data_IF_113913352447
#
_entry.id   IF_113913352447
#
_cell.length_a   1.000
_cell.length_b   1.000
_cell.length_c   1.000
_cell.angle_alpha   90.00
_cell.angle_beta   90.00
_cell.angle_gamma   90.00
#
_symmetry.space_group_name_H-M   'P 1'
#
loop_
_entity.id
_entity.type
_entity.pdbx_description
1 polymer ?
#
# COMPACT_ATOMS: atom_id res chain seq x y z
N UNK A 1 -8.02 -15.40 2.11
CA UNK A 1 -7.54 -14.37 1.62
C UNK A 1 -6.94 -14.36 0.48
N UNK A 2 -6.09 -14.91 -0.61
CA UNK A 2 -5.44 -15.33 -1.41
C UNK A 2 -6.49 -14.68 -2.57
N UNK A 3 -7.65 -16.00 -2.48
CA UNK A 3 -8.94 -15.62 -4.16
C UNK A 3 -9.36 -14.36 -4.13
N UNK A 4 -9.65 -13.43 -2.57
CA UNK A 4 -9.85 -12.20 -3.05
C UNK A 4 -8.86 -11.13 -3.49
N UNK A 5 -8.03 -11.54 -3.25
CA UNK A 5 -6.50 -10.73 -3.70
C UNK A 5 -6.67 -10.78 -5.19
N UNK A 6 -6.43 -12.00 -5.28
CA UNK A 6 -6.61 -12.48 -6.98
C UNK A 6 -8.24 -11.77 -7.74
N UNK A 7 -9.23 -11.69 -6.83
CA UNK A 7 -9.77 -11.23 -7.40
C UNK A 7 -10.09 -9.83 -7.91
N UNK A 8 -9.61 -9.18 -6.83
CA UNK A 8 -9.33 -7.70 -6.87
C UNK A 8 -8.03 -7.40 -7.61
N UNK A 9 -6.80 -7.81 -7.86
CA UNK A 9 -6.10 -7.50 -9.65
C UNK A 9 -6.57 -7.82 -10.34
N UNK A 10 -7.87 -8.55 -10.80
CA UNK A 10 -8.02 -9.39 -12.56
C UNK A 10 -8.91 -7.98 -12.21
N UNK A 11 -9.42 -7.39 -11.64
CA UNK A 11 -10.67 -6.30 -11.74
C UNK A 11 -9.35 -4.72 -12.30
N UNK A 12 -8.32 -4.55 -12.14
CA UNK A 12 -6.84 -3.65 -12.25
C UNK A 12 -6.70 -3.82 -13.27
N UNK A 13 -6.01 -2.93 -13.73
CA UNK A 13 -5.61 -2.33 -15.54
C UNK A 13 -5.71 -1.10 -15.75
N UNK A 14 -4.23 -0.08 -16.93
CA UNK A 14 -4.31 0.93 -16.86
C UNK A 14 -4.68 2.16 -16.84
N UNK A 15 -4.40 2.75 -15.56
CA UNK A 15 -5.26 3.99 -14.93
C UNK A 15 -6.07 4.00 -13.96
N UNK A 16 -6.39 2.48 -13.99
CA UNK A 16 -7.52 1.86 -12.88
C UNK A 16 -6.86 2.50 -11.36
N UNK A 17 -7.47 2.95 -10.37
CA UNK A 17 -7.55 3.32 -9.34
C UNK A 17 -7.44 2.27 -8.32
N UNK A 18 -6.51 1.37 -7.90
CA UNK A 18 -6.53 0.66 -6.94
C UNK A 18 -6.33 0.95 -5.00
N UNK A 19 -7.45 0.51 -4.52
CA UNK A 19 -7.22 0.66 -2.86
C UNK A 19 -7.82 -0.23 -1.85
N UNK A 20 -6.33 -0.81 -1.11
CA UNK A 20 -6.94 -1.99 -0.28
C UNK A 20 -7.24 -1.65 0.89
N UNK A 21 -7.67 -2.01 1.87
CA UNK A 21 -8.32 -1.48 3.14
C UNK A 21 -8.01 -3.11 3.82
N UNK A 22 -7.53 -3.26 4.97
CA UNK A 22 -7.24 -4.43 5.83
C UNK A 22 -7.20 -3.89 7.34
N UNK A 23 -7.97 -4.73 7.70
CA UNK A 23 -8.29 -4.81 9.36
C UNK A 23 -7.95 -6.16 9.79
N UNK A 24 -7.18 -6.22 11.01
CA UNK A 24 -6.69 -7.46 11.30
C UNK A 24 -5.17 -8.17 11.96
N UNK A 25 -5.08 -8.84 12.26
CA UNK A 25 -3.30 -9.43 12.43
C UNK A 25 -2.25 -9.19 11.24
N UNK A 26 -1.08 -8.52 11.70
CA UNK A 26 -0.38 -8.26 10.53
C UNK A 26 1.23 -8.34 11.54
N UNK A 27 2.28 -8.23 10.95
CA UNK A 27 3.62 -8.15 11.06
C UNK A 27 4.58 -7.46 10.40
N UNK A 28 5.51 -7.25 10.49
CA UNK A 28 6.61 -6.34 9.74
C UNK A 28 7.80 -6.91 9.99
N UNK A 29 8.63 -7.33 8.70
CA UNK A 29 9.99 -7.69 8.97
C UNK A 29 10.62 -7.22 7.58
N UNK A 30 11.95 -6.45 8.28
CA UNK A 30 12.80 -6.18 7.20
C UNK A 30 11.84 -5.00 6.22
N UNK A 31 11.32 -4.13 6.49
CA UNK A 31 10.37 -3.41 5.88
C UNK A 31 8.98 -4.07 5.26
N UNK A 32 9.19 -5.79 4.89
CA UNK A 32 8.06 -5.94 4.74
C UNK A 32 6.92 -6.62 5.59
N UNK A 33 5.26 -5.69 5.01
CA UNK A 33 4.30 -5.96 5.88
C UNK A 33 3.39 -7.28 5.22
N UNK A 34 2.91 -8.15 6.48
CA UNK A 34 1.92 -9.48 5.85
C UNK A 34 1.01 -9.14 6.82
N UNK A 35 0.01 -9.47 5.90
CA UNK A 35 -1.26 -10.09 6.62
C UNK A 35 -1.56 -10.89 6.87
N UNK A 36 -2.09 -11.22 7.66
CA UNK A 36 -2.22 -12.53 8.75
C UNK A 36 -3.58 -12.74 8.69
N UNK A 37 -4.10 -14.29 7.62
CA UNK A 37 -5.08 -14.95 7.37
C UNK A 37 -5.91 -15.69 8.58
N UNK A 38 -7.06 -15.50 9.11
CA UNK A 38 -7.73 -16.38 10.18
C UNK A 38 -7.11 -17.77 10.32
N UNK A 39 -6.81 -18.58 9.28
CA UNK A 39 -6.20 -19.63 9.16
C UNK A 39 -5.27 -20.21 9.37
N UNK A 40 -4.04 -18.98 9.43
CA UNK A 40 -3.14 -19.25 9.92
C UNK A 40 -2.70 -20.16 10.97
N UNK A 41 -1.64 -21.06 10.67
CA UNK A 41 -1.33 -21.68 12.05
C UNK A 41 -0.41 -20.95 13.67
N UNK A 42 -0.34 -21.52 14.46
CA UNK A 42 0.17 -20.63 15.88
C UNK A 42 1.80 -20.12 15.49
N UNK A 43 2.64 -20.82 14.37
CA UNK A 43 3.66 -20.71 14.29
C UNK A 43 3.93 -20.21 12.75
N UNK A 44 3.07 -19.34 12.33
CA UNK A 44 3.25 -19.05 11.16
C UNK A 44 4.11 -18.06 10.64
N UNK A 45 4.83 -18.12 9.16
CA UNK A 45 5.86 -17.55 8.64
C UNK A 45 5.11 -16.84 7.47
N UNK A 46 5.58 -16.03 6.99
CA UNK A 46 5.63 -15.61 4.94
C UNK A 46 4.91 -16.50 4.37
N UNK A 47 5.28 -17.76 4.31
CA UNK A 47 4.76 -18.53 3.38
C UNK A 47 2.93 -19.02 3.75
N UNK A 48 2.82 -18.36 5.12
CA UNK A 48 1.08 -18.43 5.42
C UNK A 48 0.50 -17.22 5.40
N UNK A 49 1.00 -16.04 4.74
CA UNK A 49 0.67 -14.56 5.09
C UNK A 49 0.57 -14.17 3.66
N UNK A 50 0.16 -13.10 3.17
CA UNK A 50 -0.04 -12.09 2.54
C UNK A 50 1.23 -10.93 2.45
N UNK A 51 2.22 -11.30 1.35
CA UNK A 51 2.96 -9.51 1.72
C UNK A 51 2.44 -8.37 0.79
N UNK A 52 2.20 -7.47 1.35
CA UNK A 52 1.48 -6.53 0.31
C UNK A 52 2.98 -5.37 -0.34
N UNK A 53 3.97 -5.76 -0.22
CA UNK A 53 4.62 -5.35 -1.49
C UNK A 53 3.81 -6.39 -2.77
N UNK A 54 3.89 -8.02 -2.32
CA UNK A 54 3.80 -8.61 -3.23
C UNK A 54 2.16 -8.29 -4.23
N UNK A 55 1.73 -7.36 -3.35
CA UNK A 55 0.43 -7.31 -3.87
C UNK A 55 0.49 -5.98 -4.43
N UNK A 56 1.45 -4.52 -4.40
CA UNK A 56 1.71 -3.53 -4.85
C UNK A 56 2.68 -4.02 -5.93
N UNK A 57 3.43 -4.26 -6.34
CA UNK A 57 3.93 -5.19 -7.28
C UNK A 57 3.10 -5.64 -8.73
N UNK A 58 2.27 -6.47 -8.10
CA UNK A 58 0.99 -6.80 -8.95
C UNK A 58 0.14 -6.05 -9.60
N UNK A 59 0.10 -4.89 -8.65
CA UNK A 59 -0.90 -3.82 -9.01
C UNK A 59 -0.11 -2.83 -9.68
N UNK A 60 1.02 -2.58 -9.87
CA UNK A 60 2.25 -1.96 -11.02
C UNK A 60 2.25 -2.31 -12.28
N UNK A 61 2.10 -3.58 -11.98
CA UNK A 61 2.68 -4.44 -13.21
C UNK A 61 1.21 -4.58 -14.05
N UNK A 62 -0.08 -3.94 -13.63
CA UNK A 62 -1.46 -3.79 -14.15
C UNK A 62 -1.53 -2.27 -14.43
N UNK A 63 -0.20 -1.13 -14.42
CA UNK A 63 0.02 0.19 -14.71
C UNK A 63 -1.29 1.11 -14.02
N UNK A 64 -1.57 0.56 -13.02
CA UNK A 64 -2.95 1.53 -11.96
C UNK A 64 -2.81 2.87 -12.43
N UNK A 65 -3.12 3.70 -11.97
CA UNK A 65 -2.76 4.74 -12.27
C UNK A 65 -2.57 5.40 -10.66
N UNK A 66 -3.39 4.40 -9.90
CA UNK A 66 -3.37 4.85 -8.56
C UNK A 66 -2.87 4.16 -7.45
N UNK A 67 -2.17 3.09 -6.16
CA UNK A 67 -2.40 2.38 -5.72
C UNK A 67 -2.52 2.89 -4.18
N UNK A 68 -3.55 2.41 -3.28
CA UNK A 68 -3.43 3.14 -1.74
C UNK A 68 -3.89 2.20 -1.29
N UNK A 69 -3.35 1.82 -0.21
CA UNK A 69 -3.00 0.95 1.24
C UNK A 69 -3.17 1.92 2.42
N UNK A 70 -4.47 0.84 2.87
CA UNK A 70 -5.14 1.16 4.43
C UNK A 70 -4.86 0.27 5.18
N UNK A 71 -3.84 0.03 6.38
CA UNK A 71 -3.49 -1.26 6.59
C UNK A 71 -3.61 -0.89 8.67
N UNK A 72 -4.64 -1.53 9.11
CA UNK A 72 -4.92 -1.11 10.11
C UNK A 72 -4.97 -2.48 11.08
N UNK A 73 -3.05 -2.51 11.00
CA UNK A 73 -3.08 -3.77 11.71
C UNK A 73 -1.35 -3.62 12.43
N UNK A 74 -1.19 -4.82 13.29
CA UNK A 74 0.06 -4.81 13.82
C UNK A 74 1.28 -4.58 13.30
N UNK A 75 2.46 -3.98 13.95
CA UNK A 75 3.45 -3.92 12.96
C UNK A 75 4.80 -4.63 13.75
N UNK A 76 4.39 -5.62 14.67
CA UNK A 76 5.67 -6.00 15.80
C UNK A 76 6.17 -7.23 14.78
N UNK A 77 7.77 -7.50 14.88
CA UNK A 77 8.50 -8.56 14.13
C UNK A 77 7.82 -9.84 14.45
N UNK A 78 8.12 -10.99 13.31
CA UNK A 78 7.97 -11.87 13.54
C UNK A 78 8.69 -12.81 13.88
N UNK A 79 9.40 -12.93 15.25
CA UNK A 79 10.47 -14.44 15.13
C UNK A 79 10.68 -15.15 14.66
N UNK A 80 9.85 -15.83 14.09
CA UNK A 80 9.26 -17.15 13.34
C UNK A 80 9.82 -17.26 11.94
N UNK A 81 9.74 -15.88 11.05
CA UNK A 81 10.19 -15.60 9.53
C UNK A 81 11.28 -14.89 9.53
N UNK A 82 12.18 -15.48 9.32
CA UNK A 82 13.80 -14.97 8.77
C UNK A 82 13.86 -13.99 7.21
N UNK A 83 12.55 -14.42 6.85
CA UNK A 83 12.69 -13.73 5.62
C UNK A 83 13.19 -12.19 5.09
N UNK A 84 14.14 -12.07 3.91
CA UNK A 84 14.34 -10.91 3.79
C UNK A 84 14.18 -10.41 2.26
N UNK A 85 13.06 -11.01 1.62
CA UNK A 85 12.77 -11.92 0.48
C UNK A 85 12.24 -10.63 -0.42
N UNK A 86 11.76 -9.73 -0.14
CA UNK A 86 11.62 -8.41 -1.00
C UNK A 86 11.93 -7.39 -1.38
N UNK A 87 13.34 -7.26 -2.42
CA UNK A 87 13.79 -6.23 -2.72
C UNK A 87 12.89 -4.68 -3.57
N UNK A 88 11.89 -4.88 -3.07
CA UNK A 88 11.05 -3.65 -3.41
C UNK A 88 10.62 -3.08 -1.81
N UNK A 89 11.53 -2.13 -2.11
CA UNK A 89 10.84 -0.64 -0.40
C UNK A 89 9.79 -0.16 -0.68
N UNK A 90 8.57 -0.77 -0.01
CA UNK A 90 7.41 0.47 -0.30
C UNK A 90 7.91 1.91 -0.87
N UNK A 91 9.04 2.32 -0.39
CA UNK A 91 9.32 3.86 -0.17
C UNK A 91 9.97 3.95 -1.72
N UNK A 92 10.31 2.92 -2.55
CA UNK A 92 11.01 3.51 -3.58
C UNK A 92 10.05 2.44 -5.06
N UNK A 93 8.99 3.00 -5.22
CA UNK A 93 7.75 1.81 -5.65
C UNK A 93 7.28 3.21 -6.99
N UNK A 94 7.22 4.62 -6.07
CA UNK A 94 6.55 5.52 -7.01
C UNK A 94 7.91 6.73 -8.05
N UNK A 95 7.49 6.35 -8.43
CA UNK A 95 8.66 6.66 -9.65
C UNK A 95 8.39 7.90 -10.02
N UNK A 96 7.11 8.57 -9.86
CA UNK A 96 6.95 10.25 -10.36
C UNK A 96 6.63 10.96 -9.12
N UNK A 97 7.14 12.10 -9.64
CA UNK A 97 7.12 13.17 -8.35
C UNK A 97 5.67 14.15 -7.62
N UNK A 98 6.10 14.20 -6.55
CA UNK A 98 4.86 15.23 -5.79
C UNK A 98 3.95 16.04 -6.87
N UNK A 99 4.63 16.78 -7.38
CA UNK A 99 4.74 17.81 -8.14
C UNK A 99 3.56 17.01 -9.60
N UNK A 100 4.26 16.36 -9.68
CA UNK A 100 2.88 15.56 -10.89
C UNK A 100 1.76 15.03 -10.08
N UNK A 101 1.91 14.78 -9.54
CA UNK A 101 0.57 14.09 -8.37
C UNK A 101 -0.67 14.96 -7.58
N UNK A 102 -0.19 16.87 -7.98
CA UNK A 102 -0.93 17.49 -7.83
C UNK A 102 -0.85 17.96 -6.17
N UNK A 103 0.13 17.50 -5.21
CA UNK A 103 0.02 16.96 -3.99
C UNK A 103 1.12 18.51 -3.13
N UNK A 104 -0.27 19.57 -2.37
CA UNK A 104 0.15 20.56 -1.54
C UNK A 104 0.95 20.46 0.25
N UNK A 105 0.39 19.41 -0.09
CA UNK A 105 0.32 18.96 1.85
C UNK A 105 2.02 18.61 2.54
N UNK A 106 3.55 18.83 1.57
CA UNK A 106 4.57 18.03 2.09
C UNK A 106 5.96 19.19 1.56
N UNK A 107 5.33 20.29 2.07
CA UNK A 107 6.46 21.25 2.19
C UNK A 107 6.47 21.94 3.23
N UNK A 108 7.79 21.17 4.32
CA UNK A 108 8.54 21.48 4.67
C UNK A 108 9.27 20.25 5.94
N UNK A 109 10.68 20.05 5.93
CA UNK A 109 11.74 19.78 7.06
C UNK A 109 11.62 18.04 7.33
N UNK A 110 12.70 17.67 6.55
CA UNK A 110 13.86 16.90 7.37
C UNK A 110 14.57 16.28 6.30
N UNK A 111 15.41 16.70 5.36
CA UNK A 111 16.64 16.01 5.14
C UNK A 111 16.63 14.09 4.42
N UNK A 112 16.54 13.86 3.24
CA UNK A 112 17.12 13.28 2.78
C UNK A 112 17.27 13.67 1.00
N UNK A 113 18.36 12.69 0.65
CA UNK A 113 19.26 13.59 -0.52
C UNK A 113 18.61 13.86 -1.63
N UNK A 114 19.13 14.59 -2.56
CA UNK A 114 18.32 15.31 -3.81
C UNK A 114 17.90 14.54 -4.78
N UNK A 115 18.42 12.71 -4.89
CA UNK A 115 18.67 11.97 -5.79
C UNK A 115 17.29 11.18 -6.16
N UNK A 116 16.54 11.07 -4.58
CA UNK A 116 15.36 10.15 -4.87
C UNK A 116 14.26 10.46 -4.42
N UNK A 117 13.16 11.22 -5.24
CA UNK A 117 11.69 11.42 -5.36
C UNK A 117 11.09 10.01 -4.30
N UNK A 118 10.53 10.07 -3.15
CA UNK A 118 9.96 8.91 -2.62
C UNK A 118 8.67 9.52 -2.09
N UNK A 119 7.61 8.87 -2.70
CA UNK A 119 6.18 9.37 -2.94
C UNK A 119 5.36 8.27 -1.89
N UNK A 120 5.83 7.94 -0.28
CA UNK A 120 5.35 6.90 -0.16
C UNK A 120 4.90 7.98 1.23
N UNK A 121 3.63 8.28 1.93
CA UNK A 121 2.86 8.81 2.92
C UNK A 121 2.73 7.81 3.41
N UNK A 122 3.29 7.65 4.51
CA UNK A 122 2.97 6.32 5.49
C UNK A 122 2.65 7.14 7.16
N UNK A 123 1.10 6.96 7.24
CA UNK A 123 0.66 7.65 8.44
C UNK A 123 0.90 6.67 9.76
N UNK A 124 1.22 6.55 10.90
CA UNK A 124 1.41 5.93 11.87
C UNK A 124 0.60 5.81 12.72
N UNK A 125 0.24 4.82 13.65
CA UNK A 125 0.39 5.09 14.95
C UNK A 125 -1.49 5.22 15.01
N UNK A 126 -2.03 4.75 14.23
CA UNK A 126 -3.95 5.03 13.76
C UNK A 126 -4.34 4.44 15.19
N UNK A 127 -3.72 3.44 15.76
CA UNK A 127 -3.87 2.77 17.22
C UNK A 127 -3.95 3.64 18.50
N UNK A 128 -3.17 4.84 18.62
CA UNK A 128 -3.40 5.36 19.92
C UNK A 128 -4.52 6.60 19.56
N UNK A 129 -5.34 6.66 18.19
CA UNK A 129 -6.50 7.11 17.78
C UNK A 129 -7.57 7.34 18.80
N UNK A 130 -8.09 8.57 19.66
CA UNK A 130 -8.80 7.92 20.37
C UNK A 130 -10.89 8.84 20.00
N UNK A 131 -10.52 9.10 19.01
CA UNK A 131 -11.93 9.13 18.41
C UNK A 131 -12.35 9.70 16.65
N UNK A 132 -11.96 10.24 15.75
CA UNK A 132 -11.98 9.36 14.41
C UNK A 132 -10.75 10.05 13.42
N UNK A 133 -10.64 8.67 12.73
CA UNK A 133 -10.03 9.77 11.47
C UNK A 133 -10.80 9.32 10.24
N UNK A 134 -10.78 11.16 10.16
CA UNK A 134 -10.86 11.07 8.44
C UNK A 134 -10.55 11.26 7.50
N UNK A 135 -10.50 10.81 6.02
CA UNK A 135 -9.91 11.43 4.84
C UNK A 135 -10.33 11.43 3.94
N UNK A 136 -10.22 12.49 3.35
CA UNK A 136 -10.49 12.28 1.87
C UNK A 136 -10.06 12.10 0.78
N UNK A 137 -10.20 11.09 0.06
CA UNK A 137 -9.65 11.37 -1.17
C UNK A 137 -10.31 11.72 -2.19
N UNK A 138 -9.52 12.73 -2.94
CA UNK A 138 -10.92 13.51 -4.11
C UNK A 138 -10.45 12.78 -5.01
N UNK A 139 -10.77 12.24 -5.88
CA UNK A 139 -10.58 11.50 -7.19
C UNK A 139 -10.84 13.03 -8.60
N UNK A 140 -10.78 13.60 -9.11
CA UNK A 140 -10.84 14.68 -10.01
C UNK A 140 -10.48 14.16 -11.39
N UNK A 141 -11.39 13.77 -12.12
CA UNK A 141 -11.50 13.15 -13.53
C UNK A 141 -12.46 13.49 -14.45
N UNK A 142 -11.33 14.26 -15.68
CA UNK A 142 -12.44 14.53 -16.65
C UNK A 142 -12.32 13.63 -17.49
N UNK A 143 -13.74 13.02 -18.05
CA UNK A 143 -14.12 12.12 -18.96
C UNK A 143 -14.50 13.13 -20.68
N UNK A 144 -13.45 12.42 -21.52
CA UNK A 144 -13.23 13.60 -22.93
C UNK A 144 -14.44 13.08 -23.71
N UNK A 145 -15.21 11.56 -23.72
CA UNK A 145 -15.91 11.10 -24.41
C UNK A 145 -17.48 10.94 -23.84
N UNK A 146 -17.72 11.62 -23.03
CA UNK A 146 -19.35 11.55 -22.36
C UNK A 146 -20.39 12.41 -23.07
N UNK A 147 -19.91 12.74 -23.93
CA UNK A 147 -20.78 14.01 -24.51
C UNK A 147 -21.20 13.43 -26.19
N UNK A 148 -20.75 11.93 -26.56
CA UNK A 148 -21.34 11.63 -27.73
C UNK A 148 -22.49 10.44 -27.75
N UNK A 149 -23.67 11.34 -27.96
CA UNK A 149 -24.84 10.57 -27.89
C UNK A 149 -25.18 9.50 -28.70
#
# INVERSE_FOLDING_TARGET
MHSAVTEFLLLLDKGVYGLLYFAGHGYENYGNSFMVPIDAPASYTSKHCLCVQNILTKMQEKETGLNVFLLDMCRVRNPNDDVKDVDVDLKQSNQETLLEAGSLLLIKDELLSPDVPSLYTRVRSLQRLRRELTFTVCLHYTYANMDEE
#
